data_IF_714739429524
#
_entry.id   IF_714739429524
#
_cell.length_a   1.000
_cell.length_b   1.000
_cell.length_c   1.000
_cell.angle_alpha   90.00
_cell.angle_beta   90.00
_cell.angle_gamma   90.00
#
_symmetry.space_group_name_H-M   'P 1'
#
loop_
_entity.id
_entity.type
_entity.pdbx_description
1 polymer ?
#
# COMPACT_ATOMS: atom_id res chain seq x y z
N UNK A 1 -19.71 -5.51 29.90
CA UNK A 1 -20.22 -6.15 28.78
C UNK A 1 -20.75 -7.45 28.40
N UNK A 2 -21.43 -8.04 27.42
CA UNK A 2 -21.90 -9.35 27.39
C UNK A 2 -22.36 -9.15 25.85
N UNK A 3 -21.66 -10.25 24.78
CA UNK A 3 -22.43 -10.42 23.98
C UNK A 3 -22.27 -11.38 23.34
N UNK A 4 -23.08 -11.82 21.33
CA UNK A 4 -21.88 -12.58 20.82
C UNK A 4 -22.09 -12.54 19.71
N UNK A 5 -21.04 -12.97 18.70
CA UNK A 5 -20.64 -13.13 17.55
C UNK A 5 -20.00 -14.32 16.91
N UNK A 6 -20.49 -14.19 15.38
CA UNK A 6 -19.40 -15.16 14.62
C UNK A 6 -17.85 -14.91 14.33
N UNK A 7 -17.44 -16.20 15.03
CA UNK A 7 -16.14 -16.58 14.72
C UNK A 7 -15.18 -15.75 13.88
N UNK A 8 -15.69 -16.37 12.38
CA UNK A 8 -15.18 -15.96 11.18
C UNK A 8 -15.15 -14.56 11.14
N UNK A 9 -15.90 -13.43 11.33
CA UNK A 9 -16.63 -12.42 10.88
C UNK A 9 -15.09 -11.54 12.56
N UNK A 10 -15.32 -12.18 13.65
CA UNK A 10 -14.43 -11.29 14.98
C UNK A 10 -13.19 -11.38 14.46
N UNK A 11 -12.66 -12.89 14.13
CA UNK A 11 -11.39 -12.98 13.25
C UNK A 11 -11.09 -12.07 12.12
N UNK A 12 -11.79 -11.98 11.38
CA UNK A 12 -11.17 -11.18 10.00
C UNK A 12 -11.17 -9.76 10.28
N UNK A 13 -11.81 -9.32 11.47
CA UNK A 13 -12.39 -7.99 11.97
C UNK A 13 -10.84 -7.63 13.01
N UNK A 14 -10.42 -8.83 13.98
CA UNK A 14 -9.42 -8.88 14.39
C UNK A 14 -8.10 -8.52 13.91
N UNK A 15 -7.92 -9.32 12.52
CA UNK A 15 -6.87 -9.63 11.73
C UNK A 15 -6.47 -7.92 10.98
N UNK A 16 -7.96 -7.25 10.82
CA UNK A 16 -7.45 -5.85 10.17
C UNK A 16 -7.09 -5.04 10.99
N UNK A 17 -7.62 -4.79 12.48
CA UNK A 17 -7.42 -4.18 13.12
C UNK A 17 -5.82 -4.35 13.64
N UNK A 18 -5.60 -5.39 14.13
CA UNK A 18 -4.32 -5.63 14.45
C UNK A 18 -3.02 -5.18 13.59
N UNK A 19 -3.55 -4.67 12.50
CA UNK A 19 -2.14 -4.09 11.72
C UNK A 19 -1.81 -2.39 12.07
N UNK A 20 -2.76 -1.93 12.79
CA UNK A 20 -2.50 -0.98 13.38
C UNK A 20 -1.49 -0.84 14.69
N UNK A 21 -1.68 -1.97 15.47
CA UNK A 21 -1.34 -2.04 16.82
C UNK A 21 0.28 -1.90 16.74
N UNK A 22 1.40 -1.21 17.52
CA UNK A 22 2.29 -0.96 17.94
C UNK A 22 3.21 -1.88 19.19
N UNK A 23 3.54 -2.68 18.28
CA UNK A 23 4.43 -3.83 19.08
C UNK A 23 5.57 -3.56 20.01
N UNK A 24 5.66 -1.94 19.84
CA UNK A 24 7.15 -1.56 20.48
C UNK A 24 6.76 -0.33 21.30
N UNK A 25 5.61 0.17 21.75
CA UNK A 25 4.99 1.21 22.65
C UNK A 25 5.64 1.24 23.82
N UNK A 26 5.79 2.81 24.12
CA UNK A 26 6.14 2.94 25.32
C UNK A 26 5.04 2.98 26.28
N UNK A 27 3.68 3.26 25.25
CA UNK A 27 2.27 2.94 26.03
C UNK A 27 1.74 1.33 26.03
N UNK A 28 1.75 0.79 27.17
CA UNK A 28 1.03 -0.63 27.02
C UNK A 28 -0.89 -0.59 26.27
N UNK A 29 -1.47 0.51 26.25
CA UNK A 29 -2.55 0.56 25.58
C UNK A 29 -2.29 0.50 24.32
N UNK A 30 -1.55 0.96 23.61
CA UNK A 30 -1.25 0.96 21.85
C UNK A 30 -0.74 -0.64 21.51
N UNK A 31 -0.37 -1.83 22.25
CA UNK A 31 -0.52 -3.23 22.17
C UNK A 31 -1.47 -3.99 22.20
N UNK A 32 -2.47 -2.78 22.50
CA UNK A 32 -3.82 -3.65 22.55
C UNK A 32 -4.72 -3.54 21.32
N UNK A 33 -5.72 -3.95 21.62
CA UNK A 33 -7.19 -4.02 20.64
C UNK A 33 -8.12 -3.63 21.72
N UNK A 34 -9.04 -2.00 21.35
CA UNK A 34 -10.16 -1.89 22.11
C UNK A 34 -11.43 -2.59 21.26
N UNK A 35 -12.18 -3.23 22.42
CA UNK A 35 -13.64 -4.18 21.96
C UNK A 35 -14.76 -3.75 23.17
N UNK A 36 -15.50 -2.66 22.22
CA UNK A 36 -16.20 -1.85 22.57
C UNK A 36 -17.93 -2.00 21.91
N UNK A 37 -19.02 -2.14 22.63
CA UNK A 37 -20.42 -2.00 21.75
C UNK A 37 -20.47 -1.00 21.47
N UNK A 38 -21.09 -0.43 20.17
CA UNK A 38 -21.26 0.66 19.90
C UNK A 38 -22.53 0.04 18.66
N UNK A 39 -23.54 1.20 18.96
CA UNK A 39 -24.45 1.07 18.33
C UNK A 39 -25.75 -0.36 17.71
N UNK A 40 -25.27 -1.45 18.91
CA UNK A 40 -25.83 -2.78 18.56
C UNK A 40 -25.32 -3.58 17.54
N UNK A 41 -24.01 -2.74 17.37
CA UNK A 41 -22.53 -3.47 16.64
C UNK A 41 -21.39 -3.77 17.85
N UNK A 42 -20.47 -4.93 17.50
CA UNK A 42 -18.99 -4.72 18.26
C UNK A 42 -18.16 -4.21 17.52
N UNK A 43 -17.82 -2.98 17.66
CA UNK A 43 -16.63 -2.06 17.43
C UNK A 43 -15.37 -2.91 17.81
N UNK A 44 -14.29 -2.96 17.06
CA UNK A 44 -12.83 -3.39 17.14
C UNK A 44 -11.68 -2.38 16.62
N UNK A 45 -10.92 -1.57 17.58
CA UNK A 45 -10.15 -0.61 16.82
C UNK A 45 -8.80 -0.82 17.57
N UNK A 46 -7.71 -0.09 17.03
CA UNK A 46 -6.50 -0.20 17.24
C UNK A 46 -5.92 0.88 16.59
N UNK A 47 -4.42 1.57 17.42
CA UNK A 47 -4.20 2.56 16.74
C UNK A 47 -2.42 2.44 17.21
N UNK A 48 -1.19 3.20 16.56
CA UNK A 48 -0.42 3.36 17.20
C UNK A 48 0.16 5.11 17.31
N UNK A 49 -0.73 5.57 17.46
CA UNK A 49 -1.45 6.89 17.17
C UNK A 49 -0.98 8.22 15.97
N UNK A 50 -0.40 7.26 14.67
CA UNK A 50 0.10 8.07 13.52
C UNK A 50 -1.19 7.15 12.47
N UNK A 51 -1.56 5.73 12.90
CA UNK A 51 -2.55 5.13 11.85
C UNK A 51 -3.42 4.54 13.23
N UNK A 52 -4.93 4.61 12.92
CA UNK A 52 -5.71 4.18 13.57
C UNK A 52 -7.02 3.01 12.44
N UNK A 53 -7.25 1.58 13.13
CA UNK A 53 -7.65 1.17 12.21
C UNK A 53 -9.14 0.58 13.25
N UNK A 54 -10.21 1.28 12.69
CA UNK A 54 -11.64 0.48 13.21
C UNK A 54 -12.52 -0.35 12.25
N UNK A 55 -13.26 -1.29 13.35
CA UNK A 55 -14.22 -2.05 11.82
C UNK A 55 -15.23 -2.64 12.82
N UNK A 56 -16.28 -2.44 12.30
CA UNK A 56 -17.77 -2.83 13.43
C UNK A 56 -17.77 -4.27 12.70
N UNK A 57 -18.70 -5.01 13.42
CA UNK A 57 -19.27 -6.21 12.99
C UNK A 57 -20.52 -6.65 13.56
N UNK A 58 -21.50 -7.41 13.31
CA UNK A 58 -22.82 -7.26 13.52
C UNK A 58 -22.85 -7.94 14.76
N UNK A 59 -23.57 -8.31 15.94
CA UNK A 59 -23.08 -8.76 17.16
C UNK A 59 -24.63 -8.94 18.06
N UNK A 60 -25.16 -9.73 18.73
CA UNK A 60 -25.84 -9.75 19.70
C UNK A 60 -25.89 -9.58 20.98
N UNK A 61 -26.07 -8.01 21.58
CA UNK A 61 -25.45 -7.56 22.61
C UNK A 61 -27.09 -7.51 23.71
N UNK A 62 -26.31 -7.94 24.51
CA UNK A 62 -26.87 -8.34 25.73
C UNK A 62 -26.81 -7.37 27.26
N UNK A 63 -25.44 -6.68 27.07
CA UNK A 63 -25.10 -5.95 28.07
C UNK A 63 -23.63 -4.96 27.42
N UNK A 64 -24.10 -3.90 27.50
CA UNK A 64 -23.04 -2.71 26.91
C UNK A 64 -21.78 -2.85 27.56
N UNK A 65 -20.45 -2.56 27.18
CA UNK A 65 -19.50 -2.24 27.90
C UNK A 65 -17.94 -1.95 26.81
N UNK A 66 -16.92 -1.40 27.23
CA UNK A 66 -15.64 -1.61 26.63
C UNK A 66 -14.50 -2.25 27.47
N UNK A 67 -13.23 -2.63 26.76
CA UNK A 67 -12.22 -3.15 27.45
C UNK A 67 -10.99 -2.84 26.17
N UNK A 68 -10.12 -3.16 26.46
CA UNK A 68 -8.70 -3.20 25.68
C UNK A 68 -8.35 -4.63 25.95
N UNK A 69 -7.68 -5.65 24.97
CA UNK A 69 -6.82 -6.63 25.16
C UNK A 69 -5.91 -6.39 24.47
N UNK A 70 -4.46 -7.64 24.99
CA UNK A 70 -3.65 -7.94 24.13
C UNK A 70 -3.93 -8.31 22.98
N UNK A 71 -3.31 -7.50 21.88
CA UNK A 71 -3.78 -7.70 20.51
C UNK A 71 -3.31 -9.03 20.28
N UNK A 72 -2.26 -9.04 20.07
CA UNK A 72 -1.24 -10.22 19.44
C UNK A 72 -2.40 -11.76 20.13
N UNK A 73 -2.03 -11.99 21.95
CA UNK A 73 -2.74 -13.07 22.22
C UNK A 73 -4.33 -12.86 21.99
N UNK A 74 -5.16 -11.92 21.80
CA UNK A 74 -6.81 -12.23 21.28
C UNK A 74 -6.66 -12.74 19.69
N UNK A 75 -5.97 -12.23 18.97
CA UNK A 75 -5.63 -12.62 17.72
C UNK A 75 -5.63 -14.03 17.24
N UNK A 76 -4.75 -14.46 17.77
CA UNK A 76 -4.00 -15.44 18.37
C UNK A 76 -5.28 -16.68 18.97
N UNK A 77 -5.99 -16.53 19.55
CA UNK A 77 -7.14 -17.05 20.33
C UNK A 77 -8.37 -16.92 19.08
N UNK A 78 -8.41 -16.19 18.99
CA UNK A 78 -9.81 -16.08 18.33
C UNK A 78 -9.40 -16.71 16.72
N UNK A 79 -8.57 -16.40 16.10
CA UNK A 79 -8.24 -17.64 15.04
C UNK A 79 -8.01 -18.63 14.91
N UNK A 80 -7.74 -19.26 16.24
CA UNK A 80 -7.76 -20.95 16.56
C UNK A 80 -9.58 -21.29 17.05
N UNK A 81 -10.05 -20.56 17.43
CA UNK A 81 -11.41 -20.87 17.83
C UNK A 81 -11.88 -21.77 16.86
N UNK A 82 -12.62 -22.76 17.12
CA UNK A 82 -13.67 -23.35 16.04
C UNK A 82 -14.59 -22.28 15.50
N UNK A 83 -15.11 -22.67 14.18
CA UNK A 83 -16.11 -22.28 13.51
C UNK A 83 -17.53 -22.04 14.49
N UNK A 84 -17.89 -21.09 15.43
CA UNK A 84 -19.66 -21.11 15.82
C UNK A 84 -19.22 -19.59 16.71
N UNK A 85 -20.51 -19.77 17.33
CA UNK A 85 -21.03 -18.82 17.95
C UNK A 85 -19.56 -18.62 19.54
N UNK A 86 -19.33 -17.10 19.37
CA UNK A 86 -17.89 -16.79 20.69
C UNK A 86 -18.88 -15.68 21.54
N UNK A 87 -19.26 -16.29 22.42
CA UNK A 87 -19.31 -15.62 23.56
C UNK A 87 -18.37 -14.22 24.61
N UNK A 88 -18.84 -12.76 24.01
CA UNK A 88 -17.33 -12.47 24.83
C UNK A 88 -18.16 -11.87 25.83
N UNK A 89 -17.86 -11.99 27.50
CA UNK A 89 -17.98 -11.51 28.57
C UNK A 89 -17.11 -10.67 29.42
N UNK A 90 -17.12 -9.51 29.82
CA UNK A 90 -15.83 -8.67 30.36
C UNK A 90 -16.80 -8.33 31.87
N UNK A 91 -15.94 -8.93 32.92
CA UNK A 91 -15.82 -9.10 34.25
C UNK A 91 -14.45 -7.12 34.45
N UNK A 92 -15.72 -6.53 34.70
CA UNK A 92 -15.35 -4.76 35.03
C UNK A 92 -14.59 -5.14 36.47
N UNK A 93 -14.48 -5.79 37.39
CA UNK A 93 -13.85 -5.51 38.63
C UNK A 93 -12.75 -6.51 38.53
N UNK A 94 -12.04 -7.73 37.47
CA UNK A 94 -11.02 -7.66 37.11
C UNK A 94 -10.61 -7.26 36.18
N UNK A 95 -10.78 -6.50 35.32
CA UNK A 95 -10.56 -5.80 34.26
C UNK A 95 -10.31 -7.40 32.67
N UNK A 96 -10.80 -8.12 32.82
CA UNK A 96 -11.18 -9.78 32.24
C UNK A 96 -12.29 -10.09 31.18
N UNK A 97 -11.53 -9.63 29.79
CA UNK A 97 -12.49 -10.52 28.77
C UNK A 97 -12.38 -12.33 29.04
N UNK A 98 -13.62 -12.60 28.89
CA UNK A 98 -13.88 -13.74 28.89
C UNK A 98 -14.34 -14.23 27.76
N UNK A 99 -13.61 -15.40 26.86
CA UNK A 99 -13.75 -15.68 25.64
C UNK A 99 -14.59 -17.32 25.50
N UNK A 100 -16.17 -17.13 25.41
CA UNK A 100 -16.36 -18.70 25.33
C UNK A 100 -16.43 -19.25 24.08
N UNK A 101 -16.43 -20.09 22.94
CA UNK A 101 -16.74 -20.35 22.37
C UNK A 101 -17.33 -22.04 21.81
N UNK A 102 -18.81 -22.25 21.87
CA UNK A 102 -19.12 -23.43 21.91
C UNK A 102 -19.27 -24.04 23.45
N UNK A 103 -18.96 -25.23 23.63
CA UNK A 103 -19.28 -25.74 25.35
C UNK A 103 -17.90 -26.15 25.53
N UNK A 104 -16.85 -26.42 24.57
CA UNK A 104 -15.42 -26.54 24.54
C UNK A 104 -14.27 -25.93 24.65
N UNK A 105 -14.73 -24.33 24.66
CA UNK A 105 -13.43 -23.46 24.84
C UNK A 105 -14.04 -22.53 25.27
N UNK A 106 -13.02 -22.11 26.07
CA UNK A 106 -13.41 -20.60 27.32
C UNK A 106 -11.80 -20.51 28.00
N UNK A 107 -11.74 -19.42 27.52
CA UNK A 107 -10.52 -18.65 28.01
C UNK A 107 -10.46 -16.89 28.47
N UNK A 108 -9.78 -16.66 29.58
CA UNK A 108 -9.84 -15.22 30.30
C UNK A 108 -8.28 -14.65 29.78
N UNK A 109 -8.66 -13.56 29.16
CA UNK A 109 -7.80 -12.51 28.79
C UNK A 109 -7.66 -11.02 29.95
N UNK A 110 -7.07 -10.68 30.24
CA UNK A 110 -6.33 -10.12 30.79
C UNK A 110 -6.34 -8.35 30.01
N UNK A 111 -7.05 -7.48 30.46
CA UNK A 111 -7.06 -6.22 29.75
C UNK A 111 -6.75 -4.90 30.65
N UNK A 112 -6.72 -3.56 29.83
CA UNK A 112 -6.79 -2.46 30.43
C UNK A 112 -7.91 -1.62 30.41
N UNK A 113 -8.47 -0.79 31.24
CA UNK A 113 -9.51 0.07 30.85
C UNK A 113 -9.77 0.83 29.87
N UNK A 114 -11.05 0.60 29.34
CA UNK A 114 -10.93 1.43 27.88
C UNK A 114 -10.51 2.75 28.25
N UNK A 115 -10.94 3.32 28.72
CA UNK A 115 -10.78 5.01 29.08
C UNK A 115 -9.43 5.22 29.05
N UNK A 116 -8.16 4.44 28.79
CA UNK A 116 -6.83 4.55 28.73
C UNK A 116 -6.69 4.64 26.89
N UNK A 117 -7.27 4.31 26.57
CA UNK A 117 -7.40 3.82 24.79
C UNK A 117 -7.38 5.43 24.54
N UNK A 118 -6.50 5.79 23.31
CA UNK A 118 -6.84 7.08 22.64
C UNK A 118 -8.04 7.31 21.31
N UNK A 119 -8.57 8.39 21.88
CA UNK A 119 -9.37 8.66 20.68
C UNK A 119 -8.81 8.49 19.30
N UNK A 120 -9.56 7.86 18.26
CA UNK A 120 -9.30 7.94 17.02
C UNK A 120 -10.48 8.91 16.79
N UNK A 121 -10.09 9.93 15.68
CA UNK A 121 -11.22 10.99 15.00
C UNK A 121 -11.92 10.29 14.35
N UNK A 122 -13.23 10.66 14.18
CA UNK A 122 -14.20 10.50 13.44
C UNK A 122 -14.55 11.26 12.04
N UNK A 123 -14.62 10.46 11.05
CA UNK A 123 -15.04 11.03 9.76
C UNK A 123 -16.06 12.20 9.63
N UNK A 124 -15.90 13.17 9.10
CA UNK A 124 -16.72 14.13 8.68
C UNK A 124 -17.54 13.75 6.88
N UNK A 125 -18.22 12.79 6.84
CA UNK A 125 -19.22 12.34 5.87
C UNK A 125 -19.80 13.42 4.69
N UNK A 126 -20.35 14.29 5.46
CA UNK A 126 -20.76 16.01 4.72
C UNK A 126 -19.71 16.16 3.59
N UNK A 127 -18.34 16.10 3.82
CA UNK A 127 -17.23 16.85 3.01
C UNK A 127 -16.60 16.23 2.52
N UNK A 128 -16.78 14.36 2.50
CA UNK A 128 -16.20 13.28 1.89
C UNK A 128 -16.20 13.07 0.26
N UNK A 129 -14.95 12.66 -0.12
CA UNK A 129 -14.61 12.50 -1.76
C UNK A 129 -14.52 11.01 -1.69
N UNK A 130 -15.65 10.66 -2.73
CA UNK A 130 -16.03 8.87 -3.38
C UNK A 130 -15.11 8.96 -3.95
N UNK A 131 -14.61 7.32 -3.39
CA UNK A 131 -13.91 7.26 -4.61
C UNK A 131 -13.94 5.74 -4.96
N UNK A 132 -14.09 5.10 -6.16
CA UNK A 132 -14.15 4.04 -6.70
C UNK A 132 -12.95 3.09 -6.11
N UNK A 133 -13.14 2.15 -5.15
CA UNK A 133 -12.41 0.94 -4.62
C UNK A 133 -11.37 0.46 -5.34
N UNK A 134 -11.66 0.36 -6.09
CA UNK A 134 -10.96 -0.46 -7.52
C UNK A 134 -9.82 0.08 -7.74
N UNK A 135 -10.52 1.82 -8.55
CA UNK A 135 -9.32 2.22 -9.05
C UNK A 135 -8.48 2.38 -8.22
N UNK A 136 -9.07 2.87 -7.05
CA UNK A 136 -7.95 3.39 -5.85
C UNK A 136 -6.93 2.82 -5.30
N UNK A 137 -7.69 1.52 -4.82
CA UNK A 137 -6.62 0.26 -4.97
C UNK A 137 -5.25 0.02 -5.82
N UNK A 138 -5.58 0.15 -7.12
CA UNK A 138 -5.09 -0.23 -8.03
C UNK A 138 -3.68 0.82 -8.07
N UNK A 139 -4.15 2.48 -8.01
CA UNK A 139 -3.39 3.17 -7.69
C UNK A 139 -2.25 3.35 -6.61
N UNK A 140 -2.87 2.71 -5.47
CA UNK A 140 -2.15 2.38 -4.50
C UNK A 140 -1.44 1.41 -4.99
N UNK A 141 -1.22 0.45 -5.00
CA UNK A 141 -0.58 -0.46 -5.69
C UNK A 141 0.89 0.08 -6.47
N UNK A 142 0.13 0.59 -7.50
CA UNK A 142 1.29 1.26 -8.56
C UNK A 142 2.34 2.66 -7.89
N UNK A 143 1.52 2.86 -6.61
CA UNK A 143 2.68 4.36 -6.61
C UNK A 143 3.72 4.05 -5.38
N UNK A 144 2.67 3.58 -3.88
CA UNK A 144 3.09 3.13 -2.95
C UNK A 144 4.32 2.35 -2.68
N UNK A 145 4.50 1.56 -3.17
CA UNK A 145 5.96 0.70 -3.62
C UNK A 145 7.10 1.78 -3.64
N UNK A 146 7.12 2.97 -4.17
CA UNK A 146 7.88 3.85 -4.96
C UNK A 146 8.57 4.54 -3.43
N UNK A 147 7.76 4.49 -2.56
CA UNK A 147 8.51 5.50 -1.68
C UNK A 147 9.58 4.92 -0.81
N UNK A 148 10.14 5.78 -0.31
CA UNK A 148 11.26 5.81 0.57
C UNK A 148 10.99 5.34 1.54
N UNK A 149 11.85 3.97 2.42
CA UNK A 149 11.92 3.38 3.70
C UNK A 149 12.47 4.09 4.43
N UNK A 150 13.34 5.44 3.77
CA UNK A 150 14.62 6.15 5.35
C UNK A 150 13.78 7.53 5.79
N UNK A 151 13.54 6.88 6.94
CA UNK A 151 12.86 7.82 8.15
C UNK A 151 13.33 8.91 8.23
N UNK A 152 14.64 9.56 7.80
CA UNK A 152 15.72 10.75 7.36
C UNK A 152 14.60 11.85 6.82
N UNK A 153 14.28 11.46 5.92
CA UNK A 153 13.61 11.75 4.87
C UNK A 153 12.48 11.93 4.64
N UNK A 154 11.42 12.05 6.01
CA UNK A 154 9.56 11.84 6.20
C UNK A 154 8.84 11.91 5.11
N UNK A 155 9.09 13.07 4.53
CA UNK A 155 8.32 13.47 3.37
C UNK A 155 8.31 12.14 2.35
N UNK A 156 9.04 12.07 1.70
CA UNK A 156 9.84 10.78 0.92
C UNK A 156 9.07 9.40 1.29
N UNK A 157 8.70 9.25 2.39
CA UNK A 157 8.28 8.05 3.44
C UNK A 157 6.62 7.63 3.02
N UNK A 158 6.07 9.48 2.18
CA UNK A 158 4.59 9.21 1.80
C UNK A 158 4.42 9.20 0.03
N UNK A 159 3.06 9.49 0.08
CA UNK A 159 2.70 9.65 -0.95
C UNK A 159 2.09 11.21 -1.53
N UNK A 160 2.37 12.00 -2.15
CA UNK A 160 1.90 12.65 -2.54
C UNK A 160 0.42 12.43 -3.13
N UNK A 161 -1.20 12.75 -2.81
CA UNK A 161 -1.99 12.73 -3.14
C UNK A 161 -2.76 14.36 -3.63
N UNK A 162 -3.00 14.50 -4.79
CA UNK A 162 -3.62 15.81 -4.99
C UNK A 162 -4.93 15.15 -5.55
N UNK A 163 -6.09 16.44 -5.28
CA UNK A 163 -7.32 16.34 -6.03
C UNK A 163 -7.43 17.50 -6.65
N UNK A 164 -8.36 17.45 -7.83
CA UNK A 164 -8.27 18.99 -8.47
C UNK A 164 -9.56 18.91 -9.85
N UNK A 165 -10.16 19.20 -9.25
CA UNK A 165 -11.59 19.60 -9.86
C UNK A 165 -12.59 17.82 -9.71
N UNK A 166 -12.10 17.36 -11.09
CA UNK A 166 -12.80 15.78 -10.73
C UNK A 166 -11.55 14.78 -11.11
N UNK A 167 -10.52 15.53 -11.01
CA UNK A 167 -9.31 14.80 -10.97
C UNK A 167 -8.15 14.29 -9.82
N UNK A 168 -8.05 12.93 -9.92
CA UNK A 168 -7.15 12.78 -8.47
C UNK A 168 -5.72 12.14 -8.78
N UNK A 169 -4.57 12.13 -8.65
CA UNK A 169 -3.28 12.20 -8.80
C UNK A 169 -2.20 11.70 -7.82
N UNK A 170 -1.86 10.87 -7.88
CA UNK A 170 -0.59 10.49 -6.82
C UNK A 170 0.56 9.89 -6.94
N UNK A 171 1.53 10.23 -6.40
CA UNK A 171 3.33 10.74 -6.72
C UNK A 171 3.88 9.59 -5.74
N UNK A 172 5.26 9.05 -6.01
CA UNK A 172 5.65 8.75 -4.61
C UNK A 172 7.35 8.76 -5.16
N UNK A 173 8.23 8.42 -4.52
CA UNK A 173 9.53 8.88 -4.44
C UNK A 173 10.18 8.30 -3.12
N UNK A 174 11.71 7.23 -3.62
CA UNK A 174 12.97 8.04 -2.60
C UNK A 174 14.10 8.48 -3.46
N UNK A 175 13.85 9.39 -4.39
CA UNK A 175 14.97 9.90 -5.20
C UNK A 175 15.85 9.40 -5.79
N UNK A 176 15.37 7.95 -6.44
CA UNK A 176 16.13 7.17 -7.49
C UNK A 176 15.10 6.76 -8.50
N UNK A 177 13.55 7.17 -8.30
CA UNK A 177 12.54 6.53 -8.95
C UNK A 177 11.31 7.39 -8.78
N UNK A 178 10.31 7.33 -9.27
CA UNK A 178 9.39 7.75 -8.77
C UNK A 178 8.06 7.20 -9.95
N UNK A 179 7.35 6.74 -9.21
CA UNK A 179 5.82 6.23 -9.86
C UNK A 179 4.51 7.27 -9.60
N UNK A 180 3.93 7.36 -10.57
CA UNK A 180 3.33 8.28 -10.80
C UNK A 180 1.82 7.98 -10.97
N UNK A 181 0.60 8.21 -10.93
CA UNK A 181 -0.95 7.32 -11.29
C UNK A 181 -1.61 8.81 -10.99
N UNK A 182 -2.21 8.89 -12.24
CA UNK A 182 -3.36 9.70 -12.43
C UNK A 182 -5.16 9.11 -12.85
N UNK A 183 -5.80 9.41 -12.53
CA UNK A 183 -7.40 8.96 -12.49
C UNK A 183 -8.38 10.63 -12.48
N UNK A 184 -9.58 9.92 -12.70
CA UNK A 184 -10.49 10.73 -12.31
C UNK A 184 -11.72 10.23 -11.55
N UNK A 185 -12.22 10.76 -10.59
CA UNK A 185 -13.10 10.57 -9.35
C UNK A 185 -14.47 11.26 -10.01
N UNK A 186 -15.48 9.82 -9.63
CA UNK A 186 -16.67 10.27 -9.82
C UNK A 186 -17.67 12.10 -9.47
N UNK A 187 -16.65 12.20 -8.23
CA UNK A 187 -17.52 13.82 -7.87
C UNK A 187 -16.66 14.81 -7.97
N UNK A 188 -16.89 16.20 -8.46
CA UNK A 188 -15.86 17.15 -8.35
C UNK A 188 -16.07 17.40 -6.94
N UNK A 189 -14.64 17.59 -7.17
CA UNK A 189 -14.09 18.50 -5.38
C UNK A 189 -14.36 20.07 -5.74
N UNK A 190 -14.66 20.65 -4.79
CA UNK A 190 -15.10 22.24 -4.53
C UNK A 190 -13.74 22.73 -4.35
N UNK A 191 -12.78 21.94 -3.86
CA UNK A 191 -11.08 22.92 -3.82
C UNK A 191 -10.40 21.87 -3.94
N UNK A 192 -9.37 22.62 -4.65
CA UNK A 192 -8.12 21.57 -4.78
C UNK A 192 -7.45 21.03 -3.73
N UNK A 193 -7.22 19.93 -3.45
CA UNK A 193 -6.40 19.10 -1.99
C UNK A 193 -4.99 18.58 -2.45
N UNK A 194 -4.15 18.83 -1.58
CA UNK A 194 -2.92 18.67 -1.25
C UNK A 194 -2.78 18.26 -0.01
N UNK A 195 -2.22 16.49 -0.25
CA UNK A 195 -1.84 15.77 0.95
C UNK A 195 -0.71 14.59 1.00
N UNK A 196 0.45 14.75 2.00
CA UNK A 196 1.27 13.58 2.10
C UNK A 196 0.86 12.26 2.64
N UNK A 197 0.52 11.65 2.51
CA UNK A 197 0.10 10.50 3.33
C UNK A 197 1.06 9.29 3.67
N UNK A 198 1.59 8.64 4.52
CA UNK A 198 2.25 7.73 4.20
C UNK A 198 1.90 6.75 3.78
N UNK A 199 3.03 5.60 2.95
CA UNK A 199 2.90 4.72 2.32
C UNK A 199 2.29 3.39 3.01
N UNK A 200 3.09 3.12 3.95
CA UNK A 200 2.27 2.52 4.82
C UNK A 200 0.93 2.31 5.15
N UNK A 201 0.39 3.43 5.56
CA UNK A 201 -1.04 3.59 5.74
C UNK A 201 -2.00 3.24 4.51
N UNK A 202 -1.89 3.66 3.22
CA UNK A 202 -2.48 3.39 2.08
C UNK A 202 -2.03 1.94 1.84
N UNK A 203 -0.54 1.45 1.85
CA UNK A 203 -0.68 0.06 1.79
C UNK A 203 -1.65 -0.50 2.72
N UNK A 204 -2.09 -0.07 4.11
CA UNK A 204 -2.63 -1.09 4.98
C UNK A 204 -4.01 -1.08 4.55
N UNK A 205 -4.42 0.31 4.25
CA UNK A 205 -6.08 0.48 3.21
C UNK A 205 -6.08 -0.30 2.36
N UNK A 206 -5.18 -0.58 1.38
CA UNK A 206 -4.98 -1.75 -0.09
C UNK A 206 -5.42 -2.94 0.37
N UNK A 207 -5.52 -3.48 1.57
CA UNK A 207 -5.15 -4.84 1.93
C UNK A 207 -6.21 -5.30 2.65
N UNK A 208 -6.54 -4.09 3.57
CA UNK A 208 -8.00 -4.40 4.00
C UNK A 208 -9.34 -4.23 3.61
N UNK A 209 -9.29 -2.81 2.43
CA UNK A 209 -10.80 -2.95 1.91
C UNK A 209 -10.91 -4.10 1.15
N UNK A 210 -12.05 -3.91 0.87
CA UNK A 210 -12.95 -5.43 -0.01
C UNK A 210 -12.90 -4.58 -1.06
N UNK A 211 -12.71 -5.11 -2.41
CA UNK A 211 -13.46 -4.80 -3.91
C UNK A 211 -15.02 -5.38 -4.16
N UNK A 212 -15.75 -5.09 -3.66
CA UNK A 212 -17.05 -5.71 -3.76
C UNK A 212 -17.54 -4.47 -4.87
N UNK A 213 -18.93 -4.77 -5.69
CA UNK A 213 -18.91 -3.93 -6.72
C UNK A 213 -19.96 -2.90 -6.37
N UNK A 214 -20.20 -2.78 -5.01
CA UNK A 214 -21.12 -1.37 -4.89
C UNK A 214 -20.43 -1.33 -3.53
N UNK A 215 -19.14 -1.11 -3.14
CA UNK A 215 -18.24 -0.72 -2.42
C UNK A 215 -17.65 0.83 -2.82
N UNK A 216 -18.42 1.80 -1.85
CA UNK A 216 -17.82 3.09 -2.05
C UNK A 216 -16.74 3.22 -0.73
N UNK A 217 -15.65 3.81 -0.73
CA UNK A 217 -14.54 4.29 0.38
C UNK A 217 -14.58 6.08 -0.05
N UNK A 218 -15.01 6.49 1.10
CA UNK A 218 -15.07 7.47 1.36
C UNK A 218 -13.92 8.31 2.01
N UNK A 219 -13.20 9.47 1.39
CA UNK A 219 -12.19 9.94 1.61
C UNK A 219 -12.12 11.61 2.33
N UNK A 220 -11.88 11.65 3.75
CA UNK A 220 -12.41 12.98 4.14
C UNK A 220 -10.76 13.64 4.98
N UNK A 221 -10.81 14.35 4.91
CA UNK A 221 -9.65 15.52 5.37
C UNK A 221 -10.41 16.54 6.57
N UNK A 222 -10.00 15.92 7.91
CA UNK A 222 -10.67 16.62 8.89
C UNK A 222 -10.02 17.79 9.10
N UNK A 223 -10.81 19.01 9.45
CA UNK A 223 -10.08 20.61 9.53
C UNK A 223 -9.21 20.57 10.44
N UNK A 224 -8.49 21.25 10.70
CA UNK A 224 -7.10 21.30 11.71
C UNK A 224 -6.48 20.54 12.68
N UNK A 225 -6.62 18.88 11.86
CA UNK A 225 -6.16 17.74 12.09
C UNK A 225 -5.07 17.18 11.46
N UNK A 226 -4.39 17.58 10.56
CA UNK A 226 -3.74 16.81 9.89
C UNK A 226 -3.62 15.52 9.34
N UNK A 227 -4.84 15.36 9.18
CA UNK A 227 -5.13 13.43 9.42
C UNK A 227 -5.73 13.69 8.19
N UNK A 228 -5.83 12.30 7.64
CA UNK A 228 -7.27 11.70 6.60
C UNK A 228 -7.78 10.76 7.03
N UNK A 229 -9.03 10.68 6.57
CA UNK A 229 -9.86 9.56 6.84
C UNK A 229 -10.32 8.61 5.77
N UNK A 230 -10.14 7.30 5.98
CA UNK A 230 -10.68 6.42 4.77
C UNK A 230 -11.84 5.95 5.69
N UNK A 231 -13.36 5.82 5.02
CA UNK A 231 -14.55 5.26 5.71
C UNK A 231 -15.30 4.41 4.61
N UNK A 232 -15.82 3.00 5.07
CA UNK A 232 -16.34 2.56 4.17
C UNK A 232 -17.87 1.66 5.65
N UNK A 233 -18.82 1.15 5.23
CA UNK A 233 -19.71 0.60 6.07
C UNK A 233 -19.22 0.60 6.90
N UNK A 234 -18.38 -1.06 7.41
CA UNK A 234 -17.70 -1.67 8.42
C UNK A 234 -16.34 -1.34 9.03
N UNK A 235 -15.43 -0.53 8.03
CA UNK A 235 -14.06 0.25 8.24
C UNK A 235 -13.82 1.17 7.94
N UNK A 236 -13.07 1.81 9.08
CA UNK A 236 -12.84 3.24 9.28
C UNK A 236 -10.95 2.60 9.13
N UNK A 237 -10.41 3.83 8.58
CA UNK A 237 -8.63 4.08 8.31
C UNK A 237 -8.52 5.63 8.82
N UNK A 238 -7.71 5.68 9.80
CA UNK A 238 -7.23 7.05 10.43
C UNK A 238 -6.08 6.69 10.13
N UNK A 239 -5.40 8.09 9.53
CA UNK A 239 -3.43 8.38 9.23
C UNK A 239 -3.65 9.70 9.06
N UNK A 240 -2.10 9.83 10.34
CA UNK A 240 -1.56 11.06 10.17
C UNK A 240 -1.01 11.27 8.81
N UNK A 241 -0.99 13.03 8.58
CA UNK A 241 -0.48 13.52 7.24
C UNK A 241 0.92 13.95 7.62
N UNK A 242 1.55 13.42 6.44
CA UNK A 242 3.58 14.13 6.35
C UNK A 242 3.28 15.20 6.65
N UNK A 243 4.51 16.25 7.26
CA UNK A 243 4.35 17.91 7.28
C UNK A 243 5.28 18.03 6.07
N UNK A 244 5.34 18.76 5.38
CA UNK A 244 6.34 19.11 4.30
C UNK A 244 5.64 19.34 3.39
N UNK A 245 6.71 19.89 1.93
CA UNK A 245 6.75 19.81 0.37
C UNK A 245 7.40 18.78 0.32
N UNK A 246 6.83 17.83 -0.77
CA UNK A 246 6.97 17.08 -1.45
C UNK A 246 7.81 17.76 -2.83
N UNK A 247 9.18 16.81 -3.02
CA UNK A 247 9.69 17.54 -4.12
C UNK A 247 8.95 17.63 -5.31
N UNK A 248 9.42 18.75 -6.29
CA UNK A 248 8.61 18.84 -7.83
C UNK A 248 8.99 18.28 -8.99
N UNK A 249 8.52 17.09 -8.80
CA UNK A 249 9.44 15.99 -9.55
C UNK A 249 8.45 16.11 -11.29
N UNK A 250 7.64 17.08 -11.82
CA UNK A 250 7.15 17.33 -12.97
C UNK A 250 8.48 17.56 -13.78
N UNK A 251 9.70 18.34 -13.71
CA UNK A 251 10.51 18.97 -14.09
C UNK A 251 11.25 17.41 -14.92
N UNK A 252 11.11 16.57 -14.08
CA UNK A 252 12.32 15.14 -14.07
C UNK A 252 11.76 14.07 -15.07
N UNK A 253 10.07 14.53 -15.32
CA UNK A 253 9.67 13.40 -16.65
C UNK A 253 10.00 13.72 -17.55
N UNK A 254 10.46 12.88 -18.69
CA UNK A 254 11.20 13.56 -19.82
C UNK A 254 9.58 13.31 -20.83
N UNK A 255 9.63 14.25 -21.92
CA UNK A 255 8.60 14.59 -22.55
C UNK A 255 8.79 14.35 -24.22
N UNK A 256 10.18 13.99 -24.50
CA UNK A 256 10.76 12.59 -25.44
C UNK A 256 11.40 12.09 -25.42
N UNK A 257 11.37 10.41 -26.51
CA UNK A 257 12.08 9.75 -26.44
C UNK A 257 12.60 9.45 -27.68
N UNK A 258 13.95 9.09 -27.49
CA UNK A 258 15.24 8.66 -28.86
C UNK A 258 14.91 7.29 -28.79
N UNK A 259 14.90 6.39 -28.33
CA UNK A 259 14.23 5.24 -28.31
C UNK A 259 13.00 4.54 -27.48
N UNK A 260 12.41 3.81 -28.54
CA UNK A 260 10.58 3.24 -27.51
C UNK A 260 10.97 1.74 -27.96
N UNK A 261 11.04 1.50 -26.52
CA UNK A 261 11.60 0.01 -27.05
C UNK A 261 10.02 -0.64 -25.99
N UNK A 262 9.23 -1.78 -26.82
CA UNK A 262 8.31 -2.25 -26.64
C UNK A 262 8.14 -4.08 -26.02
N UNK A 263 8.07 -4.72 -24.38
CA UNK A 263 8.45 -5.73 -24.19
C UNK A 263 6.87 -6.43 -23.65
N UNK A 264 7.09 -7.54 -23.68
CA UNK A 264 6.72 -8.67 -22.84
C UNK A 264 6.67 -8.38 -21.75
N UNK A 265 5.78 -8.06 -21.04
CA UNK A 265 5.56 -7.68 -19.27
C UNK A 265 5.90 -8.60 -18.48
N UNK A 266 5.44 -10.25 -18.89
CA UNK A 266 5.75 -11.60 -18.53
C UNK A 266 7.14 -11.77 -18.41
N UNK A 267 7.75 -11.66 -19.50
CA UNK A 267 9.29 -11.56 -20.42
C UNK A 267 10.37 -10.75 -19.36
N UNK A 268 10.18 -9.61 -19.79
CA UNK A 268 10.77 -8.58 -18.81
C UNK A 268 11.05 -8.78 -17.77
N UNK A 269 9.89 -9.46 -16.56
CA UNK A 269 9.60 -9.24 -15.42
C UNK A 269 10.53 -10.63 -14.73
N UNK A 270 10.85 -11.96 -15.73
CA UNK A 270 11.18 -13.07 -15.63
C UNK A 270 12.64 -12.90 -15.95
N UNK A 271 13.19 -12.00 -16.53
CA UNK A 271 14.73 -12.05 -16.98
C UNK A 271 15.28 -10.76 -16.34
N UNK A 272 14.35 -9.35 -15.24
CA UNK A 272 15.22 -8.85 -14.49
C UNK A 272 14.73 -9.74 -12.94
N UNK A 273 13.94 -10.66 -12.53
CA UNK A 273 14.32 -11.80 -11.53
C UNK A 273 15.31 -12.35 -11.94
N UNK A 274 15.77 -12.80 -13.00
CA UNK A 274 16.72 -13.56 -13.17
C UNK A 274 18.46 -12.90 -12.74
N UNK A 275 18.31 -11.85 -13.66
CA UNK A 275 19.52 -10.70 -13.22
C UNK A 275 19.53 -10.37 -11.73
N UNK A 276 18.58 -9.83 -10.99
CA UNK A 276 18.40 -9.56 -9.90
C UNK A 276 19.40 -10.60 -8.55
N UNK A 277 19.21 -11.96 -9.08
CA UNK A 277 20.08 -12.82 -8.56
C UNK A 277 21.36 -12.55 -8.18
N UNK A 278 22.43 -12.17 -9.45
CA UNK A 278 23.23 -11.98 -9.29
C UNK A 278 23.34 -10.39 -8.84
N UNK A 279 22.70 -9.81 -8.93
CA UNK A 279 23.12 -7.95 -9.03
C UNK A 279 22.59 -7.74 -7.83
N UNK A 280 21.67 -8.38 -6.59
CA UNK A 280 21.50 -8.40 -5.27
C UNK A 280 22.61 -8.51 -4.42
N UNK A 281 23.73 -9.21 -4.59
CA UNK A 281 25.45 -9.23 -4.44
C UNK A 281 25.72 -7.82 -4.08
N UNK A 282 25.92 -7.27 -5.36
CA UNK A 282 26.29 -5.69 -5.10
C UNK A 282 24.87 -5.10 -4.97
N UNK A 283 25.69 -3.84 -6.00
CA UNK A 283 24.51 -2.64 -6.00
C UNK A 283 22.79 -2.77 -7.09
N UNK A 284 22.85 -3.55 -7.23
CA UNK A 284 21.40 -4.57 -7.97
C UNK A 284 21.16 -3.46 -8.91
N UNK A 285 22.48 -3.10 -9.71
CA UNK A 285 22.83 -2.63 -11.10
C UNK A 285 22.76 -3.67 -12.07
N UNK A 286 22.03 -3.49 -13.20
CA UNK A 286 21.70 -4.39 -14.57
C UNK A 286 22.49 -3.87 -15.77
N UNK A 287 22.91 -3.73 -16.55
CA UNK A 287 23.20 -3.33 -17.45
C UNK A 287 22.19 -3.91 -18.71
N UNK A 288 21.83 -2.77 -19.83
CA UNK A 288 20.20 -2.95 -19.95
C UNK A 288 21.01 -2.68 -21.98
N UNK A 289 21.09 -3.09 -22.61
CA UNK A 289 21.26 -3.25 -23.98
C UNK A 289 20.69 -3.46 -25.09
N UNK A 290 20.10 -2.32 -25.80
CA UNK A 290 18.86 -1.86 -26.09
C UNK A 290 19.54 -1.95 -27.69
N UNK A 291 18.97 -3.26 -28.78
CA UNK A 291 19.48 -3.06 -29.98
C UNK A 291 18.17 -3.21 -31.23
N UNK A 292 17.88 -2.38 -31.95
CA UNK A 292 17.11 -2.45 -32.59
C UNK A 292 17.02 -3.49 -33.78
N UNK A 293 15.82 -3.51 -33.86
CA UNK A 293 15.77 -4.46 -35.79
C UNK A 293 16.94 -3.38 -36.69
N UNK A 294 17.41 -5.00 -37.56
CA UNK A 294 18.46 -4.38 -38.44
C UNK A 294 17.90 -4.97 -40.07
N UNK A 295 17.20 -6.40 -39.95
CA UNK A 295 16.06 -6.69 -40.93
C UNK A 295 14.97 -7.83 -40.53
N UNK A 296 14.41 -8.17 -41.54
CA UNK A 296 13.35 -9.05 -41.02
C UNK A 296 13.82 -10.32 -40.18
N UNK A 297 15.01 -10.76 -40.39
CA UNK A 297 15.39 -11.80 -40.10
C UNK A 297 16.54 -11.15 -38.69
N UNK A 298 16.82 -10.16 -37.91
CA UNK A 298 17.08 -10.07 -36.79
C UNK A 298 16.35 -9.10 -35.80
N UNK A 299 15.26 -9.74 -35.45
CA UNK A 299 14.42 -8.99 -34.32
C UNK A 299 15.30 -7.82 -33.75
N UNK A 300 14.53 -6.84 -33.03
CA UNK A 300 14.73 -6.45 -32.43
C UNK A 300 15.15 -7.02 -30.56
N UNK A 301 15.80 -6.46 -29.98
CA UNK A 301 16.43 -7.31 -28.62
C UNK A 301 16.88 -6.15 -27.46
N UNK A 302 16.20 -7.06 -26.42
CA UNK A 302 17.07 -6.08 -25.17
C UNK A 302 17.44 -7.42 -24.46
N UNK A 303 19.14 -6.96 -23.92
CA UNK A 303 19.98 -7.78 -23.33
C UNK A 303 19.84 -7.01 -21.89
N UNK A 304 19.99 -8.25 -20.90
CA UNK A 304 19.92 -7.42 -19.65
C UNK A 304 20.63 -8.20 -19.02
N UNK A 305 21.93 -8.09 -18.65
CA UNK A 305 23.37 -8.57 -18.14
C UNK A 305 23.48 -8.05 -16.33
N UNK A 306 24.18 -8.69 -15.63
CA UNK A 306 24.63 -8.13 -14.15
C UNK A 306 25.43 -8.92 -13.73
N UNK A 307 26.66 -8.25 -13.15
CA UNK A 307 27.87 -8.79 -12.90
C UNK A 307 28.06 -8.44 -11.19
N UNK A 308 28.79 -9.67 -10.83
CA UNK A 308 29.07 -9.35 -9.45
C UNK A 308 30.62 -10.22 -8.92
N UNK A 309 31.10 -10.13 -8.47
CA UNK A 309 32.60 -10.53 -8.01
C UNK A 309 32.77 -12.03 -7.56
N UNK A 310 31.84 -11.82 -6.64
CA UNK A 310 31.25 -12.86 -5.55
C UNK A 310 30.48 -14.19 -6.43
N UNK A 311 29.55 -14.21 -7.28
CA UNK A 311 28.74 -15.27 -7.97
C UNK A 311 28.70 -15.19 -9.48
N UNK A 312 29.37 -14.45 -9.93
CA UNK A 312 29.66 -14.41 -11.60
C UNK A 312 29.00 -13.28 -12.07
N UNK A 313 28.07 -13.75 -13.40
CA UNK A 313 27.78 -13.05 -14.40
C UNK A 313 26.13 -14.07 -14.51
N UNK A 314 25.15 -12.54 -15.16
CA UNK A 314 24.23 -13.48 -15.50
C UNK A 314 23.28 -11.94 -17.08
N UNK A 315 23.35 -12.98 -17.95
CA UNK A 315 23.33 -13.17 -19.39
C UNK A 315 21.56 -13.11 -19.83
N UNK A 316 20.89 -12.24 -19.86
CA UNK A 316 19.61 -12.68 -20.53
C UNK A 316 18.63 -11.56 -21.53
N UNK A 317 18.79 -12.63 -22.77
CA UNK A 317 17.98 -11.75 -24.34
C UNK A 317 16.21 -11.73 -23.92
N UNK A 318 16.00 -11.13 -24.06
CA UNK A 318 14.65 -10.90 -24.37
C UNK A 318 13.66 -9.84 -25.54
N UNK A 319 13.27 -11.01 -26.72
CA UNK A 319 12.34 -10.20 -27.44
C UNK A 319 11.59 -9.17 -27.41
N UNK A 320 12.16 -7.65 -28.43
CA UNK A 320 11.64 -6.56 -27.88
C UNK A 320 11.04 -6.12 -29.74
N UNK A 321 10.08 -5.34 -29.86
CA UNK A 321 10.35 -4.48 -30.60
C UNK A 321 10.93 -2.91 -30.61
N UNK A 322 11.88 -2.58 -31.15
CA UNK A 322 12.51 -1.29 -30.67
C UNK A 322 12.61 -0.21 -32.24
N UNK A 323 11.75 1.27 -31.52
CA UNK A 323 12.00 2.09 -32.51
C UNK A 323 13.19 3.08 -31.74
N UNK A 324 14.48 3.29 -32.81
CA UNK A 324 15.34 4.47 -32.38
C UNK A 324 16.49 3.94 -32.42
N UNK A 325 17.26 5.05 -31.58
CA UNK A 325 18.98 4.31 -31.60
C UNK A 325 19.59 3.36 -30.97
N UNK A 326 20.50 2.29 -30.71
CA UNK A 326 20.58 1.72 -29.98
C UNK A 326 21.31 2.32 -28.36
N UNK A 327 21.12 1.71 -27.76
CA UNK A 327 21.21 2.40 -26.06
C UNK A 327 21.66 1.36 -24.94
N UNK A 328 23.02 1.21 -24.21
CA UNK A 328 23.50 0.91 -23.55
C UNK A 328 23.06 1.70 -22.22
N UNK A 329 22.40 1.25 -20.98
CA UNK A 329 22.06 2.02 -19.69
C UNK A 329 22.15 1.18 -18.85
N UNK A 330 22.11 1.75 -17.95
CA UNK A 330 22.22 0.68 -16.29
C UNK A 330 21.07 1.47 -15.77
N UNK A 331 20.48 0.35 -15.14
CA UNK A 331 19.44 0.40 -13.75
C UNK A 331 19.69 -0.30 -12.84
N UNK A 332 18.87 0.04 -11.80
CA UNK A 332 18.54 -1.02 -10.53
C UNK A 332 17.40 -1.97 -10.93
N UNK A 333 17.81 -3.20 -11.23
CA UNK A 333 17.37 -3.99 -11.32
C UNK A 333 15.87 -4.61 -10.31
N UNK A 334 15.96 -4.19 -9.38
CA UNK A 334 15.02 -4.19 -8.51
C UNK A 334 13.83 -3.70 -8.37
N UNK A 335 14.11 -1.80 -9.04
CA UNK A 335 13.14 -0.79 -8.88
C UNK A 335 12.62 -1.54 -10.12
N UNK A 336 13.41 -2.09 -11.70
CA UNK A 336 12.82 -2.67 -12.58
C UNK A 336 11.54 -3.77 -11.99
N UNK A 337 11.84 -4.57 -11.82
CA UNK A 337 11.00 -5.77 -11.01
C UNK A 337 9.97 -5.50 -10.24
N UNK A 338 10.18 -3.98 -9.43
CA UNK A 338 8.78 -3.85 -8.68
C UNK A 338 7.72 -2.93 -9.26
N UNK A 339 8.23 -2.13 -10.33
CA UNK A 339 6.83 -1.14 -11.01
C UNK A 339 6.58 -2.60 -11.98
N UNK A 340 7.33 -3.67 -12.77
CA UNK A 340 6.75 -4.75 -13.24
C UNK A 340 5.87 -5.66 -12.75
N UNK A 341 6.24 -5.94 -11.63
CA UNK A 341 5.10 -6.47 -10.72
C UNK A 341 3.68 -5.55 -10.53
N UNK A 342 3.64 -4.64 -10.85
CA UNK A 342 2.20 -4.06 -10.14
C UNK A 342 1.60 -3.48 -11.77
N UNK A 343 2.54 -3.69 -12.79
CA UNK A 343 2.12 -3.67 -14.25
C UNK A 343 0.76 -4.67 -14.83
N UNK A 344 -0.26 -5.04 -15.20
CA UNK A 344 -1.39 -5.83 -15.58
C UNK A 344 -1.42 -6.02 -16.90
N UNK A 345 -0.95 -4.92 -17.44
CA UNK A 345 -1.09 -5.27 -19.39
C UNK A 345 0.10 -6.46 -19.77
N UNK A 346 -0.17 -7.20 -21.12
CA UNK A 346 0.94 -7.84 -21.22
C UNK A 346 2.32 -7.44 -21.92
N UNK A 347 1.98 -6.36 -22.37
CA UNK A 347 3.07 -5.50 -22.83
C UNK A 347 3.64 -4.03 -22.03
N UNK A 348 4.63 -3.69 -22.21
CA UNK A 348 5.20 -2.77 -21.11
C UNK A 348 5.63 -1.62 -22.57
N UNK A 349 6.15 -0.17 -22.26
CA UNK A 349 7.13 -0.08 -23.06
C UNK A 349 8.29 0.84 -21.98
N UNK A 350 9.39 0.90 -22.73
CA UNK A 350 10.14 1.37 -22.23
C UNK A 350 10.85 2.10 -22.87
N UNK A 351 11.02 3.21 -22.66
CA UNK A 351 11.18 4.54 -23.22
C UNK A 351 12.59 5.28 -22.89
N UNK A 352 13.76 5.85 -23.99
CA UNK A 352 14.78 6.17 -23.22
C UNK A 352 15.52 7.00 -24.29
N UNK A 353 16.53 8.15 -23.79
CA UNK A 353 17.16 8.78 -24.26
C UNK A 353 18.68 8.66 -24.53
N UNK A 354 19.35 8.29 -23.53
CA UNK A 354 20.71 8.72 -23.11
C UNK A 354 21.07 7.81 -22.14
N UNK A 355 22.57 7.41 -21.99
CA UNK A 355 22.35 6.70 -20.53
C UNK A 355 22.61 7.13 -19.60
N UNK A 356 22.84 8.15 -19.28
CA UNK A 356 22.52 9.18 -18.62
C UNK A 356 21.55 10.03 -17.86
N UNK A 357 20.60 9.89 -18.95
CA UNK A 357 19.12 10.56 -18.32
C UNK A 357 17.46 9.38 -18.14
N UNK A 358 17.02 9.86 -17.14
CA UNK A 358 16.09 8.78 -16.89
C UNK A 358 15.58 8.23 -18.02
N UNK A 359 15.10 6.95 -17.34
CA UNK A 359 14.23 6.06 -18.42
C UNK A 359 12.63 6.02 -17.59
N UNK A 360 11.29 6.20 -18.33
CA UNK A 360 10.35 6.42 -18.48
C UNK A 360 9.46 4.65 -18.91
N UNK A 361 8.52 3.97 -18.21
CA UNK A 361 8.47 2.98 -17.97
C UNK A 361 6.69 2.76 -17.89
N UNK A 362 5.96 2.56 -18.71
CA UNK A 362 4.43 2.83 -18.42
C UNK A 362 3.61 1.31 -19.59
N UNK A 363 2.63 0.79 -18.81
CA UNK A 363 1.85 -0.02 -19.65
C UNK A 363 1.66 0.29 -21.47
N UNK A 364 1.87 -0.25 -22.32
CA UNK A 364 0.85 -0.26 -23.46
C UNK A 364 -0.94 0.08 -23.14
N UNK A 365 -0.92 0.75 -23.70
CA UNK A 365 -2.55 1.55 -23.66
C UNK A 365 -3.27 1.92 -22.25
N UNK A 366 -2.32 2.21 -21.78
CA UNK A 366 -2.57 2.83 -20.16
C UNK A 366 -1.38 3.77 -19.93
N UNK A 367 -2.16 5.19 -20.26
CA UNK A 367 -1.25 6.61 -20.12
C UNK A 367 -1.22 7.39 -18.80
N UNK A 368 -2.02 6.75 -18.03
CA UNK A 368 -2.42 7.09 -16.72
C UNK A 368 -1.25 6.30 -15.73
N UNK A 369 -0.40 5.58 -15.50
CA UNK A 369 0.52 5.07 -15.11
C UNK A 369 2.13 5.39 -15.43
N UNK A 370 2.94 6.10 -14.87
CA UNK A 370 4.11 6.20 -15.60
C UNK A 370 4.83 6.30 -13.90
N UNK A 371 6.07 5.16 -14.52
CA UNK A 371 7.34 4.80 -13.46
C UNK A 371 8.60 5.61 -14.50
N UNK A 372 9.29 6.05 -13.32
CA UNK A 372 10.77 6.83 -14.28
C UNK A 372 11.57 6.62 -13.50
N UNK A 373 12.67 5.96 -13.68
CA UNK A 373 14.03 5.13 -13.27
C UNK A 373 15.04 6.11 -13.66
N UNK A 374 16.09 6.40 -12.40
CA UNK A 374 17.02 7.26 -12.87
C UNK A 374 18.33 5.88 -13.03
N UNK A 375 18.92 6.42 -13.94
CA UNK A 375 19.80 5.56 -14.49
C UNK A 375 21.38 5.20 -12.91
N UNK A 376 21.80 4.16 -13.27
CA UNK A 376 22.95 4.16 -12.80
C UNK A 376 24.55 4.22 -13.52
N UNK A 377 25.80 4.73 -12.68
CA UNK A 377 26.78 4.73 -13.31
C UNK A 377 27.21 3.45 -13.79
N UNK A 378 28.19 3.49 -15.02
CA UNK A 378 28.19 2.36 -15.32
C UNK A 378 29.46 2.38 -15.29
N UNK A 379 30.49 2.19 -14.00
CA UNK A 379 31.85 2.08 -13.33
C UNK A 379 32.68 1.27 -14.48
#
# INVERSE_FOLDING_TARGET
MKLTVNQQQLAHCVSMVSRAVSPRSTLPVLSNILVKTDNGRLRLSATNLELGITCWIGARIEGEGAITVPARTFTDLVSNLPSDQVVLTLDNSTQTLNVRCGSTSESNIKGIDAEEFPPIPEPDLGEGVGLDVTNFKEMVQQVAFAASTDEARPVLTGVLLKLDGDHISMAATDGSRISIREDDIPNVVSRSIEAIIPARALVELSRIISSGKDDSLIMTFPTDRGQVIFHMDDLELASQLIEGSFPDFRAIVPQNFKTHTLLSTAGLLKACKQAEIIAREGTNVARLNIIPETDEASPGTLEISAESEQTGTSEVLVDASVDGIPLLVAFNVRFLREVLEVIKSDNVWLETNAANTPGLIHPQGDEHFKHIIMPMHIG
#
